data_IF_169171198794
#
_entry.id   IF_169171198794
#
_cell.length_a   1.000
_cell.length_b   1.000
_cell.length_c   1.000
_cell.angle_alpha   90.00
_cell.angle_beta   90.00
_cell.angle_gamma   90.00
#
_symmetry.space_group_name_H-M   'P 1'
#
loop_
_entity.id
_entity.type
_entity.pdbx_description
1 polymer ?
#
# COMPACT_ATOMS: atom_id res chain seq x y z
N UNK A 1 0.08 -15.61 14.06
CA UNK A 1 1.16 -14.58 13.34
C UNK A 1 0.49 -13.23 13.80
N UNK A 2 1.92 -12.60 14.05
CA UNK A 2 2.30 -11.31 14.76
C UNK A 2 1.93 -10.33 13.90
N UNK A 3 0.54 -9.60 14.52
CA UNK A 3 0.47 -8.06 13.23
C UNK A 3 1.48 -7.46 13.47
N UNK A 4 1.86 -7.46 11.67
CA UNK A 4 2.90 -6.25 11.52
C UNK A 4 2.31 -5.86 9.99
N UNK A 5 3.02 -4.31 9.66
CA UNK A 5 2.73 -3.89 8.37
C UNK A 5 4.27 -3.16 7.62
N UNK A 6 4.47 -3.81 6.64
CA UNK A 6 5.71 -3.44 5.92
C UNK A 6 5.77 -3.31 4.32
N UNK A 7 6.82 -2.50 3.78
CA UNK A 7 6.73 -2.23 2.42
C UNK A 7 7.02 -4.15 1.91
N UNK A 8 7.37 -4.64 2.93
CA UNK A 8 7.48 -5.73 2.30
C UNK A 8 6.96 -6.72 2.15
N UNK A 9 6.18 -6.84 3.17
CA UNK A 9 4.17 -7.27 3.33
C UNK A 9 3.40 -7.10 1.99
N UNK A 10 3.66 -5.81 2.40
CA UNK A 10 2.56 -4.93 0.61
C UNK A 10 3.74 -5.55 -0.37
N UNK A 11 4.48 -5.99 -0.95
CA UNK A 11 5.54 -6.08 -1.67
C UNK A 11 5.16 -7.76 -2.23
N UNK A 12 4.85 -8.70 -1.20
CA UNK A 12 4.78 -9.98 -1.06
C UNK A 12 3.15 -9.77 -1.65
N UNK A 13 2.61 -9.32 -0.75
CA UNK A 13 0.93 -9.41 -0.99
C UNK A 13 0.85 -9.27 -2.57
N UNK A 14 1.13 -7.87 -3.59
CA UNK A 14 0.90 -7.55 -4.79
C UNK A 14 1.20 -8.16 -5.52
N UNK A 15 2.85 -9.36 -5.41
CA UNK A 15 3.21 -10.06 -6.34
C UNK A 15 2.72 -11.33 -6.03
N UNK A 16 1.81 -11.70 -4.76
CA UNK A 16 1.23 -12.88 -4.47
C UNK A 16 -0.32 -12.82 -5.66
N UNK A 17 -0.92 -11.29 -5.62
CA UNK A 17 -1.63 -11.13 -6.46
C UNK A 17 -1.82 -11.24 -7.63
N UNK A 18 -0.74 -11.03 -8.43
CA UNK A 18 -0.41 -11.23 -9.85
C UNK A 18 0.44 -12.99 -10.12
N UNK A 19 -0.05 -13.83 -9.06
CA UNK A 19 0.33 -15.18 -9.57
C UNK A 19 2.06 -15.38 -9.62
N UNK A 20 3.21 -14.44 -9.27
CA UNK A 20 4.10 -14.00 -9.74
C UNK A 20 5.18 -14.91 -8.73
N UNK A 21 6.43 -15.26 -8.97
CA UNK A 21 7.17 -15.87 -8.22
C UNK A 21 8.15 -14.42 -7.96
N UNK A 22 9.05 -14.35 -6.88
CA UNK A 22 9.98 -13.68 -6.60
C UNK A 22 11.46 -13.43 -7.85
N UNK A 23 11.33 -14.69 -8.54
CA UNK A 23 12.17 -14.44 -9.64
C UNK A 23 11.37 -14.11 -10.93
N UNK A 24 10.52 -13.75 -11.30
CA UNK A 24 9.64 -13.55 -12.04
C UNK A 24 9.37 -11.94 -11.65
N UNK A 25 9.28 -11.45 -10.45
CA UNK A 25 9.13 -10.14 -10.58
C UNK A 25 10.18 -9.33 -10.52
N UNK A 26 11.43 -10.11 -9.70
CA UNK A 26 12.81 -9.31 -9.95
C UNK A 26 13.51 -8.90 -11.34
N UNK A 27 12.87 -10.33 -12.37
CA UNK A 27 13.53 -10.01 -13.89
C UNK A 27 12.82 -9.00 -14.30
N UNK A 28 11.53 -8.69 -14.28
CA UNK A 28 10.54 -8.58 -14.81
C UNK A 28 11.07 -6.76 -14.70
N UNK A 29 11.58 -6.10 -13.19
CA UNK A 29 12.44 -5.18 -13.03
C UNK A 29 13.45 -4.68 -13.64
N UNK A 30 14.22 -5.97 -13.88
CA UNK A 30 15.19 -5.43 -14.74
C UNK A 30 16.51 -6.11 -13.63
N UNK A 31 16.24 -6.98 -12.87
CA UNK A 31 17.64 -7.48 -12.05
C UNK A 31 17.85 -8.94 -12.71
N UNK A 32 18.93 -8.80 -12.59
CA UNK A 32 19.84 -9.86 -12.98
C UNK A 32 19.29 -11.49 -12.80
N UNK A 33 18.77 -12.18 -13.74
CA UNK A 33 18.60 -13.54 -13.25
C UNK A 33 18.95 -14.74 -12.25
N UNK A 34 20.06 -14.55 -12.32
CA UNK A 34 20.85 -15.14 -10.72
C UNK A 34 20.59 -14.32 -9.74
N UNK A 35 20.08 -13.32 -8.90
CA UNK A 35 20.21 -12.44 -8.18
C UNK A 35 18.43 -11.98 -8.05
N UNK A 36 17.49 -12.10 -8.91
CA UNK A 36 16.50 -11.35 -9.13
C UNK A 36 15.61 -11.86 -7.91
N UNK A 37 15.29 -12.85 -7.84
CA UNK A 37 14.62 -13.78 -6.71
C UNK A 37 15.16 -13.03 -4.89
N UNK A 38 16.49 -12.91 -4.88
CA UNK A 38 17.39 -12.82 -3.67
C UNK A 38 16.95 -10.94 -3.38
N UNK A 39 16.99 -10.66 -4.40
CA UNK A 39 16.51 -8.73 -3.94
C UNK A 39 15.39 -9.09 -3.86
N UNK A 40 14.46 -9.94 -4.69
CA UNK A 40 13.22 -9.57 -4.11
C UNK A 40 12.96 -9.92 -2.63
N UNK A 41 13.29 -11.36 -2.28
CA UNK A 41 13.33 -11.84 -0.94
C UNK A 41 13.56 -11.07 -0.35
N UNK A 42 14.99 -10.37 -0.23
CA UNK A 42 15.40 -9.34 0.94
C UNK A 42 14.23 -8.26 1.21
N UNK A 43 13.53 -7.51 -0.11
CA UNK A 43 12.65 -6.52 0.36
C UNK A 43 11.17 -7.05 1.00
N UNK A 44 10.67 -8.34 0.52
CA UNK A 44 10.31 -8.95 1.28
C UNK A 44 9.82 -9.24 2.62
N UNK A 45 11.09 -9.74 3.22
CA UNK A 45 11.63 -9.99 4.52
C UNK A 45 11.74 -8.44 5.78
N UNK A 46 12.02 -7.49 4.52
CA UNK A 46 12.60 -6.50 5.57
C UNK A 46 14.00 -5.99 5.80
N UNK A 47 15.05 -7.00 5.10
CA UNK A 47 16.60 -7.23 5.27
C UNK A 47 16.82 -6.09 4.43
N UNK A 48 15.88 -5.85 3.43
CA UNK A 48 16.69 -4.48 2.46
C UNK A 48 15.05 -3.49 1.92
N UNK A 49 15.02 -2.08 2.41
CA UNK A 49 13.91 -1.15 2.50
C UNK A 49 14.68 -1.05 0.87
N UNK A 50 13.63 -1.08 -0.48
CA UNK A 50 14.04 -0.69 -1.23
C UNK A 50 14.30 0.86 -1.75
N UNK A 51 14.65 0.91 -2.09
CA UNK A 51 14.96 3.02 -2.98
C UNK A 51 14.27 3.39 -3.62
N UNK A 52 13.70 4.74 -3.55
CA UNK A 52 12.77 5.14 -4.18
C UNK A 52 12.63 5.12 -5.60
N UNK A 53 13.61 5.03 -6.57
CA UNK A 53 13.63 4.57 -8.36
C UNK A 53 12.99 2.76 -8.37
N UNK A 54 13.50 2.09 -7.45
CA UNK A 54 12.73 0.26 -6.99
C UNK A 54 11.76 0.39 -6.82
N UNK A 55 10.96 1.48 -5.84
CA UNK A 55 9.52 1.20 -5.73
C UNK A 55 9.02 2.15 -7.06
N UNK A 56 9.07 2.77 -7.71
CA UNK A 56 8.67 3.14 -8.95
C UNK A 56 8.64 2.34 -9.86
N UNK A 57 9.47 1.33 -9.86
CA UNK A 57 9.69 0.39 -11.03
C UNK A 57 8.82 -1.07 -10.53
N UNK A 58 8.89 -1.12 -9.01
CA UNK A 58 8.09 -2.08 -8.83
C UNK A 58 6.42 -1.71 -8.63
N UNK A 59 6.42 -0.58 -8.52
CA UNK A 59 4.55 -0.24 -8.46
C UNK A 59 4.37 -0.07 -10.18
N UNK A 60 4.66 0.73 -10.98
CA UNK A 60 4.93 0.50 -11.62
C UNK A 60 4.69 -0.48 -13.05
N UNK A 61 5.44 -2.13 -12.66
CA UNK A 61 5.09 -2.99 -13.06
C UNK A 61 3.81 -3.63 -12.60
N UNK A 62 4.18 -3.44 -10.97
CA UNK A 62 2.79 -3.77 -10.40
C UNK A 62 1.65 -3.78 -11.01
N UNK A 63 1.25 -2.51 -11.68
CA UNK A 63 0.34 -1.53 -11.82
C UNK A 63 -0.83 -1.02 -10.55
N UNK A 64 0.45 -0.45 -9.71
CA UNK A 64 -0.19 0.08 -8.67
C UNK A 64 0.54 1.48 -8.18
N UNK A 65 -0.32 2.36 -7.34
CA UNK A 65 0.13 3.64 -6.93
C UNK A 65 1.41 3.14 -6.00
N UNK A 66 2.54 3.93 -6.26
CA UNK A 66 3.80 3.94 -5.62
C UNK A 66 2.87 3.96 -3.83
N UNK A 67 1.91 4.87 -3.77
CA UNK A 67 2.00 5.19 -2.72
C UNK A 67 1.27 3.55 -1.66
N UNK A 68 0.74 2.98 -2.51
CA UNK A 68 0.07 1.40 -1.69
C UNK A 68 1.23 0.73 -2.00
N UNK A 69 2.73 0.73 -2.19
CA UNK A 69 3.81 0.08 -1.65
C UNK A 69 4.30 0.58 -0.13
N UNK A 70 4.75 1.77 -0.33
CA UNK A 70 5.17 2.68 0.04
C UNK A 70 4.21 2.98 2.10
N UNK A 71 4.72 1.99 2.42
CA UNK A 71 3.21 2.06 3.95
C UNK A 71 4.02 2.19 5.02
N UNK A 72 4.15 2.81 6.22
CA UNK A 72 4.94 2.83 7.05
C UNK A 72 5.23 1.16 7.87
N UNK A 73 6.28 1.06 8.68
CA UNK A 73 6.55 -0.18 9.64
C UNK A 73 5.77 -0.15 10.61
N UNK A 74 5.02 -1.03 10.97
CA UNK A 74 4.23 -1.23 12.01
C UNK A 74 4.49 -2.47 12.69
N UNK A 75 5.02 -3.02 13.56
CA UNK A 75 5.67 -4.02 14.39
C UNK A 75 4.75 -5.14 14.95
N UNK A 76 4.00 -4.31 16.18
CA UNK A 76 2.88 -4.74 16.55
C UNK A 76 2.00 -4.01 17.30
N UNK A 77 0.68 -4.19 17.82
CA UNK A 77 -0.17 -3.43 18.49
C UNK A 77 -0.07 -2.44 19.22
N UNK A 78 1.15 -2.03 19.94
CA UNK A 78 1.32 -0.89 20.76
C UNK A 78 2.09 0.34 19.38
N UNK A 79 2.61 -0.28 18.11
CA UNK A 79 2.96 1.07 17.23
C UNK A 79 1.84 1.24 16.54
N UNK A 80 1.10 0.48 16.31
CA UNK A 80 -0.21 0.70 15.38
C UNK A 80 -1.49 1.82 16.55
N UNK A 81 -1.49 1.52 18.03
CA UNK A 81 -2.20 2.69 18.75
C UNK A 81 -0.97 3.88 18.70
N UNK A 82 0.05 4.00 18.81
CA UNK A 82 1.33 5.33 19.34
C UNK A 82 0.87 5.59 17.54
N UNK A 83 0.60 5.33 16.29
CA UNK A 83 0.10 5.66 15.40
C UNK A 83 -1.23 6.79 15.14
N UNK A 84 -2.15 6.06 15.83
CA UNK A 84 -3.71 6.51 15.87
C UNK A 84 -3.34 7.67 17.07
N UNK A 85 -2.86 7.56 18.19
CA UNK A 85 -2.57 9.00 19.10
C UNK A 85 -1.78 10.12 18.18
N UNK A 86 -0.69 9.87 17.54
CA UNK A 86 -0.24 11.12 17.21
C UNK A 86 -1.17 11.05 15.73
N UNK A 87 -1.96 10.78 15.40
CA UNK A 87 -3.24 11.41 14.19
C UNK A 87 -3.98 12.03 15.03
N UNK A 88 -4.50 11.19 16.00
CA UNK A 88 -5.37 11.93 17.55
C UNK A 88 -4.64 13.75 17.35
N UNK A 89 -3.63 13.60 17.82
CA UNK A 89 -3.02 14.91 18.52
C UNK A 89 -3.19 15.81 17.29
N UNK A 90 -2.65 15.44 16.10
CA UNK A 90 -2.56 16.20 14.64
C UNK A 90 -3.64 16.34 14.36
N UNK A 91 -4.84 16.22 14.64
CA UNK A 91 -6.22 15.93 13.99
C UNK A 91 -6.86 16.78 14.81
N UNK A 92 -6.33 17.18 15.99
CA UNK A 92 -7.87 17.90 17.08
C UNK A 92 -6.97 19.35 17.33
N UNK A 93 -5.77 19.43 17.00
CA UNK A 93 -5.32 20.97 17.00
C UNK A 93 -5.80 21.76 15.50
N UNK A 94 -6.13 20.78 14.64
CA UNK A 94 -6.46 21.92 13.20
C UNK A 94 -7.85 22.45 13.72
N UNK A 95 -7.62 24.03 12.93
CA UNK A 95 -8.60 24.55 12.16
C UNK A 95 -9.96 23.76 11.82
N UNK A 96 -11.04 24.00 10.88
CA UNK A 96 -11.81 23.14 10.36
C UNK A 96 -11.51 23.69 8.84
N UNK A 97 -11.12 24.64 8.62
CA UNK A 97 -10.54 24.96 7.25
C UNK A 97 -9.11 24.32 6.78
N UNK A 98 -8.35 23.11 7.90
CA UNK A 98 -7.15 23.02 7.96
C UNK A 98 -7.71 21.20 7.77
N UNK A 99 -8.65 20.77 7.99
CA UNK A 99 -9.43 19.35 8.47
C UNK A 99 -10.08 19.64 6.54
N UNK A 100 -10.36 20.09 6.31
CA UNK A 100 -11.03 19.97 4.77
C UNK A 100 -10.77 19.33 3.74
N UNK A 101 -9.00 19.05 3.30
CA UNK A 101 -8.77 17.88 2.87
C UNK A 101 -8.83 16.67 3.09
N UNK A 102 -8.11 16.51 4.28
CA UNK A 102 -8.57 15.32 5.26
C UNK A 102 -9.77 14.77 5.15
N UNK A 103 -10.95 15.67 5.44
CA UNK A 103 -12.71 15.00 5.55
C UNK A 103 -12.76 15.11 3.96
N UNK A 104 -12.16 15.50 3.00
CA UNK A 104 -12.49 14.89 1.62
C UNK A 104 -12.08 13.44 1.33
N UNK A 105 -10.77 13.13 1.67
CA UNK A 105 -10.16 12.03 1.21
C UNK A 105 -10.65 10.87 2.23
N UNK A 106 -11.05 11.07 3.45
CA UNK A 106 -11.95 10.35 4.05
C UNK A 106 -13.24 9.41 3.96
N UNK A 107 -14.39 11.15 3.46
CA UNK A 107 -15.46 11.20 3.00
C UNK A 107 -15.29 10.09 1.72
N UNK A 108 -14.47 10.25 0.49
CA UNK A 108 -14.33 9.22 -0.57
C UNK A 108 -14.11 7.89 -0.27
N UNK A 109 -12.99 8.03 0.67
CA UNK A 109 -12.99 6.10 1.01
C UNK A 109 -14.01 5.71 1.61
N UNK A 110 -14.79 6.04 2.99
CA UNK A 110 -16.34 5.96 3.05
C UNK A 110 -16.99 5.67 2.18
N UNK A 111 -17.58 6.33 0.79
CA UNK A 111 -18.58 6.42 0.18
C UNK A 111 -17.95 4.98 -0.71
N UNK A 112 -16.75 4.67 -0.81
CA UNK A 112 -16.16 3.64 -1.75
C UNK A 112 -16.40 2.10 -0.68
N UNK A 113 -16.54 2.41 0.26
CA UNK A 113 -16.49 1.02 0.93
C UNK A 113 -17.91 1.48 1.33
N UNK A 114 -18.90 1.90 1.58
CA UNK A 114 -20.65 1.72 1.19
C UNK A 114 -20.56 0.89 0.21
N UNK A 115 -20.45 1.86 -1.03
CA UNK A 115 -20.88 1.16 -2.33
C UNK A 115 -20.31 -0.53 -2.26
N UNK A 116 -19.29 -0.64 -1.57
CA UNK A 116 -18.88 -2.16 -1.53
C UNK A 116 -20.10 -2.66 -0.82
N UNK A 117 -20.42 -2.36 0.47
CA UNK A 117 -21.02 -2.76 1.70
C UNK A 117 -22.68 -3.34 1.09
N UNK A 118 -22.97 -2.36 -0.22
CA UNK A 118 -24.38 -2.17 -0.58
C UNK A 118 -24.55 -3.24 -1.58
N UNK A 119 -23.48 -3.75 -2.17
CA UNK A 119 -22.99 -4.40 -3.37
C UNK A 119 -22.72 -3.64 -4.45
N UNK A 120 -23.05 -2.33 -4.75
CA UNK A 120 -22.77 -1.55 -5.87
C UNK A 120 -21.80 -1.53 -6.41
N UNK A 121 -20.48 -2.05 -6.24
CA UNK A 121 -19.30 -2.96 -6.43
C UNK A 121 -18.77 -3.91 -5.85
N UNK A 122 -18.05 -4.82 -6.65
CA UNK A 122 -17.42 -5.74 -6.37
C UNK A 122 -16.33 -5.73 -5.28
N UNK A 123 -16.06 -6.40 -4.33
CA UNK A 123 -14.45 -6.86 -3.57
C UNK A 123 -13.21 -6.43 -4.74
N UNK A 124 -12.97 -6.96 -5.65
CA UNK A 124 -12.09 -6.59 -6.87
C UNK A 124 -11.92 -5.13 -6.84
N UNK A 125 -13.23 -4.26 -7.91
CA UNK A 125 -13.73 -3.03 -7.82
C UNK A 125 -12.80 -1.99 -6.83
N UNK A 126 -13.33 -2.31 -5.47
CA UNK A 126 -12.63 -1.85 -4.19
C UNK A 126 -11.33 -1.72 -4.49
N UNK A 127 -11.01 -2.64 -4.37
CA UNK A 127 -9.13 -3.50 -4.26
C UNK A 127 -8.63 -2.24 -5.25
N UNK A 128 -9.15 -2.55 -6.50
CA UNK A 128 -8.59 -1.79 -7.84
C UNK A 128 -8.45 -0.37 -7.41
N UNK A 129 -9.53 0.44 -6.58
CA UNK A 129 -9.42 1.68 -6.04
C UNK A 129 -8.72 1.78 -5.12
N UNK A 130 -8.81 1.23 -4.43
CA UNK A 130 -7.38 1.23 -3.38
C UNK A 130 -6.00 1.48 -3.72
N UNK A 131 -5.66 0.68 -4.90
CA UNK A 131 -4.44 0.27 -4.73
C UNK A 131 -3.70 1.39 -5.97
N UNK A 132 -4.92 2.23 -6.79
CA UNK A 132 -4.69 3.34 -7.54
C UNK A 132 -4.77 4.52 -7.14
N UNK A 133 -5.17 5.07 -6.12
CA UNK A 133 -5.57 6.11 -5.00
C UNK A 133 -4.42 7.10 -5.36
N UNK A 134 -4.43 8.24 -5.18
CA UNK A 134 -5.79 8.77 -5.90
C UNK A 134 -6.25 9.58 -7.12
N UNK A 135 -5.49 7.90 -8.32
CA UNK A 135 -5.84 8.31 -9.84
C UNK A 135 -7.03 6.92 -9.39
N UNK A 136 -7.51 6.56 -8.92
CA UNK A 136 -8.56 5.59 -8.69
C UNK A 136 -9.57 5.32 -10.27
N UNK A 137 -10.05 4.42 -9.88
CA UNK A 137 -11.38 4.27 -11.92
C UNK A 137 -12.49 5.46 -11.11
N UNK A 138 -12.93 6.37 -12.46
CA UNK A 138 -13.51 7.08 -12.50
C UNK A 138 -15.42 6.26 -12.74
N UNK A 139 -15.62 6.43 -11.89
CA UNK A 139 -17.18 5.74 -11.91
C UNK A 139 -18.37 6.64 -12.57
#
# INVERSE_FOLDING_TARGET
MRFSLSTGKRLRYFRTLRGMTQKQLGTAIGYPGQSADIRIAQYESGARKPKEDTVVRLSSFLGISPAALSVSQIDDETALLHLLFSLEDSLFELSESSKQPLLTVLTEWQRMAQKKKNGEITKAEYDEWRYHYPNGISF
#
